data_IF_634633607303
#
_entry.id   IF_634633607303
#
_cell.length_a   1.000
_cell.length_b   1.000
_cell.length_c   1.000
_cell.angle_alpha   90.00
_cell.angle_beta   90.00
_cell.angle_gamma   90.00
#
_symmetry.space_group_name_H-M   'P 1'
#
loop_
_entity.id
_entity.type
_entity.pdbx_description
1 polymer ?
#
# COMPACT_ATOMS: atom_id res chain seq x y z
N UNK A 1 -42.29 -18.89 -8.37
CA UNK A 1 -42.69 -20.50 -8.27
C UNK A 1 -43.74 -20.99 -9.02
N UNK A 2 -44.05 -20.29 -10.21
CA UNK A 2 -45.44 -19.88 -11.20
C UNK A 2 -44.06 -21.15 -12.57
N UNK A 3 -43.68 -20.75 -12.46
CA UNK A 3 -42.42 -21.41 -13.32
C UNK A 3 -42.29 -22.50 -13.22
N UNK A 4 -41.85 -22.97 -11.41
CA UNK A 4 -41.37 -24.73 -11.53
C UNK A 4 -42.52 -25.10 -11.35
N UNK A 5 -43.59 -24.61 -11.53
CA UNK A 5 -44.47 -25.73 -11.47
C UNK A 5 -45.14 -25.67 -13.32
N UNK A 6 -44.32 -25.76 -13.79
CA UNK A 6 -44.42 -25.57 -15.44
C UNK A 6 -43.16 -26.66 -15.94
N UNK A 7 -42.01 -26.46 -15.27
CA UNK A 7 -41.03 -27.69 -15.12
C UNK A 7 -40.58 -28.43 -14.06
N UNK A 8 -40.91 -29.54 -13.64
CA UNK A 8 -41.15 -29.90 -12.42
C UNK A 8 -39.40 -31.05 -11.61
N UNK A 9 -38.86 -30.87 -13.44
CA UNK A 9 -37.34 -31.60 -13.70
C UNK A 9 -36.65 -30.38 -13.21
N UNK A 10 -36.46 -28.65 -13.60
CA UNK A 10 -36.09 -27.77 -12.84
C UNK A 10 -35.70 -27.35 -10.71
N UNK A 11 -37.11 -28.12 -10.32
CA UNK A 11 -36.45 -28.20 -8.74
C UNK A 11 -35.68 -28.29 -8.32
N UNK A 12 -35.18 -29.82 -8.20
CA UNK A 12 -33.72 -30.63 -7.85
C UNK A 12 -32.63 -29.70 -8.19
N UNK A 13 -32.00 -29.25 -9.47
CA UNK A 13 -31.28 -28.22 -9.76
C UNK A 13 -31.54 -26.77 -8.83
N UNK A 14 -32.38 -26.05 -8.36
CA UNK A 14 -32.53 -25.08 -7.22
C UNK A 14 -32.52 -25.27 -6.46
N UNK A 15 -32.82 -26.32 -6.37
CA UNK A 15 -33.04 -26.56 -3.93
C UNK A 15 -31.51 -26.82 -4.34
N UNK A 16 -30.77 -27.58 -5.28
CA UNK A 16 -29.10 -28.12 -5.12
C UNK A 16 -28.50 -26.74 -5.36
N UNK A 17 -28.99 -25.61 -5.82
CA UNK A 17 -27.63 -24.16 -5.89
C UNK A 17 -28.31 -23.41 -4.60
N UNK A 18 -29.62 -23.65 -4.06
CA UNK A 18 -29.72 -22.82 -2.90
C UNK A 18 -29.05 -23.68 -1.73
N UNK A 19 -29.11 -24.73 -1.54
CA UNK A 19 -28.48 -25.46 -0.69
C UNK A 19 -26.97 -25.27 -0.58
N UNK A 20 -26.43 -25.21 -1.78
CA UNK A 20 -24.94 -24.81 -2.10
C UNK A 20 -24.78 -23.44 -1.67
N UNK A 21 -25.35 -22.53 -1.74
CA UNK A 21 -25.74 -21.10 -1.29
C UNK A 21 -26.07 -21.01 0.23
N UNK A 22 -26.79 -21.29 0.40
CA UNK A 22 -27.08 -21.83 2.09
C UNK A 22 -25.55 -22.13 2.78
N UNK A 23 -24.59 -23.31 1.99
CA UNK A 23 -23.99 -23.53 2.76
C UNK A 23 -22.48 -22.72 2.99
N UNK A 24 -22.28 -22.05 1.69
CA UNK A 24 -21.61 -21.00 1.34
C UNK A 24 -21.60 -19.51 2.63
N UNK A 25 -22.87 -19.14 2.27
CA UNK A 25 -23.43 -18.45 3.32
C UNK A 25 -22.93 -18.58 4.92
N UNK A 26 -23.17 -19.81 5.58
CA UNK A 26 -22.88 -20.13 6.81
C UNK A 26 -21.66 -20.28 7.03
N UNK A 27 -21.06 -20.87 6.21
CA UNK A 27 -19.58 -20.67 6.26
C UNK A 27 -18.95 -19.41 6.23
N UNK A 28 -19.26 -18.40 5.71
CA UNK A 28 -18.87 -17.09 5.64
C UNK A 28 -19.57 -16.53 6.65
N UNK A 29 -20.75 -16.56 7.32
CA UNK A 29 -21.48 -16.05 8.67
C UNK A 29 -20.33 -16.73 10.20
N UNK A 30 -20.12 -18.66 10.20
CA UNK A 30 -19.15 -18.52 10.72
C UNK A 30 -17.76 -18.12 11.05
N UNK A 31 -17.36 -17.62 9.70
CA UNK A 31 -15.87 -17.13 9.68
C UNK A 31 -15.75 -15.86 9.83
N UNK A 32 -17.04 -15.03 9.82
CA UNK A 32 -17.36 -13.53 10.67
C UNK A 32 -17.41 -13.22 11.81
N UNK A 33 -18.12 -14.34 12.30
CA UNK A 33 -18.28 -14.92 14.25
C UNK A 33 -17.20 -15.09 15.17
N UNK A 34 -16.23 -16.05 14.37
CA UNK A 34 -14.73 -16.16 14.69
C UNK A 34 -14.13 -15.13 14.61
N UNK A 35 -14.09 -14.19 13.46
CA UNK A 35 -13.57 -13.14 13.55
C UNK A 35 -13.68 -11.91 14.36
N UNK A 36 -15.23 -11.40 14.73
CA UNK A 36 -15.72 -10.99 15.81
C UNK A 36 -15.07 -11.16 16.94
N UNK A 37 -14.82 -12.60 17.54
CA UNK A 37 -14.65 -13.64 18.66
C UNK A 37 -13.15 -12.86 18.92
N UNK A 38 -12.31 -12.83 17.65
CA UNK A 38 -10.65 -13.05 17.62
C UNK A 38 -10.47 -11.32 18.21
N UNK A 39 -11.39 -10.10 17.20
CA UNK A 39 -11.13 -8.70 17.74
C UNK A 39 -11.64 -8.04 18.58
N UNK A 40 -12.56 -8.86 19.40
CA UNK A 40 -12.94 -8.87 20.76
C UNK A 40 -11.85 -9.06 21.66
N UNK A 41 -11.31 -10.46 21.61
CA UNK A 41 -10.25 -10.83 21.97
C UNK A 41 -9.11 -9.49 22.21
N UNK A 42 -8.62 -9.14 21.04
CA UNK A 42 -7.51 -7.98 21.04
C UNK A 42 -7.77 -6.87 21.23
N UNK A 43 -8.81 -6.24 21.55
CA UNK A 43 -9.46 -5.38 22.39
C UNK A 43 -9.13 -5.65 23.87
N UNK A 44 -9.94 -6.61 24.30
CA UNK A 44 -9.44 -6.71 25.81
C UNK A 44 -7.82 -6.28 25.76
N UNK A 45 -6.92 -7.22 25.44
CA UNK A 45 -5.63 -7.03 25.02
C UNK A 45 -5.20 -6.14 25.26
N UNK A 46 -5.42 -5.19 24.35
CA UNK A 46 -5.19 -3.69 24.23
C UNK A 46 -5.51 -2.73 25.23
N UNK A 47 -6.50 -2.99 25.87
CA UNK A 47 -7.25 -2.49 27.26
C UNK A 47 -6.74 -2.73 28.58
N UNK A 48 -6.05 -4.57 28.22
CA UNK A 48 -4.81 -4.39 29.98
C UNK A 48 -3.93 -3.83 29.67
N UNK A 49 -2.72 -4.19 28.41
CA UNK A 49 -1.66 -3.45 28.08
C UNK A 49 -2.14 -1.67 28.10
N UNK A 50 -2.82 -1.31 28.26
CA UNK A 50 -3.53 0.46 28.24
C UNK A 50 -3.21 0.37 29.72
N UNK A 51 -4.05 -0.27 30.52
CA UNK A 51 -3.90 -0.14 31.98
C UNK A 51 -2.86 -0.08 32.53
N UNK A 52 -1.63 -1.25 32.18
CA UNK A 52 -0.86 -1.16 32.83
C UNK A 52 0.24 -0.02 32.58
N UNK A 53 -0.06 0.45 30.96
CA UNK A 53 0.92 1.94 30.87
C UNK A 53 0.40 3.06 31.38
N UNK A 54 -1.00 3.11 32.28
CA UNK A 54 -1.20 4.26 32.71
C UNK A 54 -0.83 4.17 34.06
N UNK A 55 -1.05 2.67 34.73
CA UNK A 55 -0.43 2.58 35.84
C UNK A 55 0.72 3.67 36.22
N UNK A 56 2.15 3.30 34.96
CA UNK A 56 3.16 3.53 35.53
C UNK A 56 3.26 5.00 34.77
N UNK A 57 2.80 6.03 34.17
CA UNK A 57 3.17 7.56 33.93
C UNK A 57 2.90 7.94 34.99
N UNK A 58 3.70 9.15 36.26
CA UNK A 58 3.45 10.33 36.30
C UNK A 58 2.95 11.60 36.00
N UNK A 59 2.06 12.06 36.60
CA UNK A 59 0.86 12.78 36.54
C UNK A 59 1.61 14.20 35.71
N UNK A 60 0.99 14.41 35.01
CA UNK A 60 1.17 16.12 34.37
C UNK A 60 0.87 16.16 32.76
N UNK A 61 -0.77 16.82 32.32
CA UNK A 61 -0.45 17.37 31.04
C UNK A 61 -1.46 16.06 30.38
N UNK A 62 -2.94 16.24 30.79
CA UNK A 62 -3.97 15.38 30.14
C UNK A 62 -5.28 15.91 30.10
N UNK A 63 -5.39 17.22 29.84
CA UNK A 63 -6.54 17.94 29.84
C UNK A 63 -7.48 18.15 27.89
N UNK A 64 -6.67 18.10 26.86
CA UNK A 64 -7.30 18.86 25.39
C UNK A 64 -7.22 16.84 24.82
N UNK A 65 -6.46 16.22 25.00
CA UNK A 65 -6.27 14.76 24.28
C UNK A 65 -7.66 14.47 24.66
N UNK A 66 -8.36 14.13 26.14
CA UNK A 66 -9.22 13.01 26.63
C UNK A 66 -10.55 13.61 25.78
N UNK A 67 -10.92 14.88 25.09
CA UNK A 67 -12.00 15.12 24.20
C UNK A 67 -12.34 14.36 23.38
N UNK A 68 -11.41 14.31 22.49
CA UNK A 68 -10.78 13.66 21.09
C UNK A 68 -11.61 11.92 21.68
N UNK A 69 -10.62 11.59 22.43
CA UNK A 69 -10.98 9.94 22.61
C UNK A 69 -12.08 9.46 23.01
N UNK A 70 -12.86 10.72 24.00
CA UNK A 70 -14.14 10.42 24.00
C UNK A 70 -15.22 10.49 23.05
N UNK A 71 -14.77 11.29 21.87
CA UNK A 71 -15.64 11.38 20.82
C UNK A 71 -15.26 10.35 19.83
N UNK A 72 -13.97 9.89 19.95
CA UNK A 72 -13.75 8.59 18.67
C UNK A 72 -14.39 7.72 19.38
N UNK A 73 -14.32 7.37 20.72
CA UNK A 73 -15.25 6.16 21.32
C UNK A 73 -16.93 6.11 21.34
N UNK A 74 -17.22 6.98 21.18
CA UNK A 74 -19.03 7.49 21.15
C UNK A 74 -19.10 6.97 19.95
N UNK A 75 -18.09 7.81 18.71
CA UNK A 75 -18.04 7.43 17.50
C UNK A 75 -18.37 5.87 17.35
N UNK A 76 -16.99 4.92 17.97
CA UNK A 76 -17.24 3.75 17.75
C UNK A 76 -18.16 2.47 18.57
N UNK A 77 -18.69 3.51 19.34
CA UNK A 77 -19.85 2.34 20.13
C UNK A 77 -21.21 2.86 18.91
N UNK A 78 -21.35 3.50 18.17
CA UNK A 78 -22.29 3.90 17.79
C UNK A 78 -22.27 2.97 16.08
N UNK A 79 -21.01 2.89 16.23
CA UNK A 79 -20.87 2.18 14.57
C UNK A 79 -20.80 0.35 15.20
N UNK A 80 -20.49 0.40 16.40
CA UNK A 80 -20.51 -1.24 16.49
C UNK A 80 -22.14 -1.61 16.54
N UNK A 81 -23.24 -0.39 17.31
CA UNK A 81 -24.58 -0.70 17.51
C UNK A 81 -25.17 -0.82 16.06
N UNK A 82 -24.73 -0.37 15.21
CA UNK A 82 -25.19 -0.34 13.76
C UNK A 82 -25.15 -1.77 12.54
N UNK A 83 -23.79 -2.31 12.94
CA UNK A 83 -23.44 -3.16 12.63
C UNK A 83 -23.95 -4.22 13.72
N UNK A 84 -24.37 -3.91 14.48
CA UNK A 84 -25.01 -5.46 15.85
C UNK A 84 -26.20 -5.53 15.13
N UNK A 85 -26.74 -4.64 14.84
CA UNK A 85 -28.43 -4.55 13.93
C UNK A 85 -28.25 -5.04 12.69
N UNK A 86 -27.45 -4.69 12.03
CA UNK A 86 -27.60 -5.29 10.54
C UNK A 86 -26.84 -6.98 10.48
N UNK A 87 -26.66 -7.51 11.73
CA UNK A 87 -26.03 -8.76 11.76
C UNK A 87 -27.40 -9.85 12.18
N UNK A 88 -27.92 -8.59 13.30
CA UNK A 88 -29.31 -9.47 13.71
C UNK A 88 -30.75 -9.36 12.45
N UNK A 89 -30.50 -8.45 11.54
CA UNK A 89 -31.41 -8.38 10.38
C UNK A 89 -31.16 -9.71 9.37
N UNK A 90 -29.59 -9.69 9.21
CA UNK A 90 -29.36 -10.95 8.46
C UNK A 90 -29.22 -12.31 8.80
N UNK A 91 -29.19 -12.47 9.86
CA UNK A 91 -29.60 -13.79 11.26
C UNK A 91 -31.25 -13.61 10.99
N UNK A 92 -32.02 -12.71 11.35
CA UNK A 92 -33.17 -13.50 10.83
C UNK A 92 -33.85 -13.42 9.21
N UNK A 93 -32.98 -13.08 8.34
CA UNK A 93 -33.15 -13.40 7.39
C UNK A 93 -33.03 -14.90 6.87
N UNK A 94 -31.89 -15.22 7.41
CA UNK A 94 -31.35 -16.51 7.51
C UNK A 94 -32.63 -17.58 7.72
N UNK A 95 -33.04 -17.18 8.51
CA UNK A 95 -34.12 -17.85 9.91
C UNK A 95 -35.37 -18.33 9.09
N UNK A 96 -35.74 -16.99 7.72
CA UNK A 96 -36.56 -17.30 6.96
C UNK A 96 -36.52 -17.87 5.53
N UNK A 97 -35.37 -18.03 5.48
CA UNK A 97 -34.66 -18.90 4.03
C UNK A 97 -34.89 -20.09 4.39
N UNK A 98 -34.25 -20.53 5.43
CA UNK A 98 -34.31 -21.88 6.01
C UNK A 98 -35.81 -22.54 6.25
N UNK A 99 -36.62 -21.89 6.71
CA UNK A 99 -38.12 -22.14 7.13
C UNK A 99 -38.89 -22.56 5.11
N UNK A 100 -38.37 -21.26 4.24
CA UNK A 100 -38.84 -21.63 3.37
C UNK A 100 -38.22 -23.18 2.85
N UNK A 101 -37.19 -23.53 2.87
CA UNK A 101 -36.48 -24.69 2.31
C UNK A 101 -37.44 -25.94 2.75
N UNK A 102 -37.47 -25.87 4.38
CA UNK A 102 -38.02 -27.09 4.87
C UNK A 102 -39.49 -27.03 4.18
N UNK A 103 -39.67 -26.31 4.24
CA UNK A 103 -41.66 -26.12 3.48
C UNK A 103 -41.46 -26.88 1.80
N UNK A 104 -40.31 -26.27 1.22
CA UNK A 104 -40.17 -26.87 0.31
C UNK A 104 -39.94 -28.11 0.28
N UNK A 105 -39.39 -29.06 0.83
CA UNK A 105 -38.56 -30.15 0.83
C UNK A 105 -40.04 -30.69 1.13
N UNK A 106 -40.85 -30.41 2.40
CA UNK A 106 -41.93 -30.87 2.81
C UNK A 106 -42.81 -30.97 1.56
N UNK A 107 -42.60 -30.31 0.75
CA UNK A 107 -43.82 -30.44 -0.57
C UNK A 107 -42.98 -31.43 -1.67
N UNK A 108 -42.30 -31.64 -1.44
CA UNK A 108 -41.07 -32.54 -2.56
C UNK A 108 -41.51 -33.60 -1.59
N UNK A 109 -41.05 -33.89 -1.11
CA UNK A 109 -41.79 -35.19 0.12
C UNK A 109 -43.13 -35.52 -0.38
N UNK A 110 -44.18 -34.75 -0.11
CA UNK A 110 -45.33 -35.06 -0.34
C UNK A 110 -46.00 -35.42 -2.15
N UNK A 111 -45.40 -34.83 -2.67
CA UNK A 111 -45.64 -34.85 -4.46
C UNK A 111 -45.27 -36.48 -4.95
N UNK A 112 -44.87 -37.36 -4.55
CA UNK A 112 -43.98 -38.41 -5.94
C UNK A 112 -43.95 -39.54 -5.18
N UNK A 113 -45.16 -40.21 -4.83
CA UNK A 113 -45.24 -41.85 -4.30
C UNK A 113 -46.18 -42.14 -5.69
N UNK A 114 -47.24 -41.77 -6.45
CA UNK A 114 -48.20 -42.42 -7.55
C UNK A 114 -47.44 -42.15 -8.89
N UNK A 115 -46.70 -41.05 -9.30
CA UNK A 115 -46.30 -40.65 -10.61
C UNK A 115 -44.99 -41.13 -11.41
N UNK A 116 -44.23 -41.94 -10.32
CA UNK A 116 -42.53 -42.01 -10.87
C UNK A 116 -41.78 -43.14 -11.06
N UNK A 117 -42.90 -44.18 -11.32
CA UNK A 117 -42.14 -46.14 -11.39
C UNK A 117 -41.97 -45.76 -13.13
N UNK A 118 -42.47 -45.06 -14.16
CA UNK A 118 -41.96 -45.01 -15.88
C UNK A 118 -40.63 -44.39 -16.08
N UNK A 119 -40.09 -43.30 -15.22
CA UNK A 119 -39.22 -42.47 -15.00
C UNK A 119 -37.60 -43.24 -14.75
N UNK A 120 -37.71 -44.31 -14.04
CA UNK A 120 -36.67 -44.52 -12.88
C UNK A 120 -35.80 -45.19 -13.68
N UNK A 121 -35.65 -45.63 -15.10
CA UNK A 121 -34.00 -46.27 -15.70
C UNK A 121 -33.76 -45.32 -15.88
N UNK A 122 -33.62 -44.27 -16.56
CA UNK A 122 -32.44 -43.17 -17.20
C UNK A 122 -31.79 -42.79 -15.49
N UNK A 123 -32.70 -42.68 -14.88
CA UNK A 123 -32.51 -41.66 -13.86
C UNK A 123 -31.57 -42.45 -12.78
N UNK A 124 -31.66 -44.12 -12.88
CA UNK A 124 -30.48 -44.86 -12.38
C UNK A 124 -29.29 -44.68 -12.93
N UNK A 125 -28.94 -44.56 -14.09
CA UNK A 125 -28.22 -44.31 -14.93
C UNK A 125 -27.39 -43.32 -14.73
N UNK A 126 -27.80 -42.10 -14.59
CA UNK A 126 -27.16 -40.16 -14.07
C UNK A 126 -26.98 -41.02 -12.57
N UNK A 127 -27.32 -41.45 -11.74
CA UNK A 127 -26.98 -41.47 -10.20
C UNK A 127 -25.93 -42.62 -10.62
N UNK A 128 -25.37 -43.60 -11.28
CA UNK A 128 -24.48 -44.21 -11.41
C UNK A 128 -23.03 -43.39 -12.18
N UNK A 129 -23.56 -42.38 -13.04
CA UNK A 129 -22.36 -41.11 -12.85
C UNK A 129 -22.40 -40.28 -12.16
N UNK A 130 -23.34 -40.01 -11.30
CA UNK A 130 -22.98 -39.24 -10.33
C UNK A 130 -22.28 -39.76 -8.97
N UNK A 131 -21.84 -41.38 -9.57
CA UNK A 131 -20.73 -41.79 -7.72
C UNK A 131 -19.30 -41.30 -8.01
N UNK A 132 -19.05 -41.32 -9.33
CA UNK A 132 -17.39 -41.09 -9.44
C UNK A 132 -17.52 -39.21 -8.90
N UNK A 133 -17.99 -38.36 -9.25
CA UNK A 133 -18.30 -37.47 -8.70
C UNK A 133 -18.33 -36.87 -6.90
N UNK A 134 -19.13 -37.29 -6.70
CA UNK A 134 -19.28 -38.06 -5.08
C UNK A 134 -18.07 -38.49 -4.51
N UNK A 135 -17.35 -39.07 -5.32
CA UNK A 135 -16.01 -39.75 -4.36
C UNK A 135 -15.21 -38.62 -4.75
N UNK A 136 -14.95 -37.86 -5.50
CA UNK A 136 -13.88 -36.49 -5.87
C UNK A 136 -14.44 -35.59 -5.13
N UNK A 137 -15.80 -35.25 -4.24
CA UNK A 137 -16.36 -34.37 -3.68
C UNK A 137 -15.68 -34.49 -2.21
N UNK A 138 -15.75 -36.05 -2.02
CA UNK A 138 -15.01 -36.66 -0.76
C UNK A 138 -13.62 -36.49 -0.74
N UNK A 139 -12.99 -36.86 -1.42
CA UNK A 139 -11.54 -36.85 -1.56
C UNK A 139 -10.93 -34.96 -1.43
N UNK A 140 -11.79 -33.91 -2.26
CA UNK A 140 -11.22 -32.49 -2.37
C UNK A 140 -11.90 -32.00 -0.68
N UNK A 141 -12.77 -32.95 -0.27
CA UNK A 141 -13.02 -32.62 1.26
C UNK A 141 -12.16 -33.01 2.33
N UNK A 142 -11.35 -34.04 2.40
CA UNK A 142 -10.18 -34.60 2.80
C UNK A 142 -9.04 -33.83 2.74
N UNK A 143 -8.81 -33.64 0.96
CA UNK A 143 -7.58 -32.71 1.11
C UNK A 143 -7.55 -31.30 1.18
N UNK A 144 -9.14 -30.56 1.42
CA UNK A 144 -9.15 -29.42 2.46
C UNK A 144 -8.49 -29.64 3.95
N UNK A 145 -9.08 -30.42 4.65
CA UNK A 145 -9.05 -30.72 5.74
C UNK A 145 -7.83 -31.17 6.19
N UNK A 146 -6.54 -31.68 5.28
CA UNK A 146 -5.48 -32.16 5.31
C UNK A 146 -4.43 -30.53 5.28
N UNK A 147 -4.65 -29.83 4.60
CA UNK A 147 -4.16 -28.28 4.02
C UNK A 147 -4.73 -27.32 5.23
N UNK A 148 -5.31 -27.59 6.09
CA UNK A 148 -6.07 -26.90 7.11
C UNK A 148 -5.16 -26.88 8.05
N UNK A 149 -5.35 -28.31 8.56
CA UNK A 149 -3.93 -29.55 9.23
C UNK A 149 -2.58 -28.66 9.31
N UNK A 150 -2.06 -28.65 7.99
CA UNK A 150 -1.11 -28.29 8.01
C UNK A 150 -0.73 -26.44 7.83
N UNK A 151 -1.64 -25.83 7.22
CA UNK A 151 -1.69 -24.41 7.78
C UNK A 151 -1.74 -24.27 9.31
N UNK A 152 -2.06 -24.99 9.92
CA UNK A 152 -2.55 -24.65 11.64
C UNK A 152 -1.32 -25.11 12.10
N UNK A 153 -0.61 -25.83 11.85
CA UNK A 153 0.86 -26.47 12.06
C UNK A 153 2.05 -25.47 11.78
N UNK A 154 1.58 -24.53 10.54
CA UNK A 154 2.76 -23.48 10.37
C UNK A 154 2.40 -22.74 11.21
N UNK A 155 1.26 -22.32 11.55
CA UNK A 155 1.06 -20.70 12.50
C UNK A 155 1.57 -20.93 13.42
N UNK A 156 1.50 -22.38 14.07
CA UNK A 156 2.07 -22.61 15.35
C UNK A 156 3.64 -22.10 15.39
N UNK A 157 4.16 -22.97 14.49
CA UNK A 157 5.50 -23.11 13.98
C UNK A 157 5.75 -21.20 13.79
N UNK A 158 5.32 -20.49 13.36
CA UNK A 158 5.80 -19.03 13.00
C UNK A 158 5.27 -19.05 14.20
N UNK A 159 4.60 -18.64 15.06
CA UNK A 159 4.20 -17.88 16.28
C UNK A 159 5.33 -18.41 17.56
N UNK A 160 5.62 -19.41 17.25
CA UNK A 160 7.25 -20.26 18.35
C UNK A 160 8.32 -19.48 17.64
N UNK A 161 8.81 -19.09 16.51
CA UNK A 161 9.81 -17.95 16.00
C UNK A 161 9.38 -16.62 16.63
N UNK A 162 8.33 -16.06 16.30
CA UNK A 162 7.87 -15.14 16.34
C UNK A 162 8.32 -15.07 18.42
N UNK A 163 8.05 -15.40 19.25
CA UNK A 163 8.43 -15.78 20.68
C UNK A 163 9.96 -15.82 20.70
N UNK A 164 10.32 -16.57 20.01
CA UNK A 164 12.23 -16.81 20.00
C UNK A 164 13.12 -15.66 19.87
N UNK A 165 11.89 -14.64 18.74
CA UNK A 165 12.79 -13.30 17.78
C UNK A 165 12.35 -12.55 18.95
N UNK A 166 11.23 -12.62 19.68
CA UNK A 166 11.05 -11.43 21.04
C UNK A 166 12.03 -11.42 21.66
N UNK A 167 12.35 -12.78 22.86
CA UNK A 167 12.99 -12.89 23.79
C UNK A 167 14.78 -12.23 23.17
N UNK A 168 15.01 -12.84 21.66
CA UNK A 168 16.20 -12.23 21.57
C UNK A 168 16.31 -10.80 21.19
N UNK A 169 15.06 -10.28 21.00
CA UNK A 169 15.43 -8.65 20.76
C UNK A 169 15.20 -8.08 22.03
N UNK A 170 14.89 -8.67 23.04
CA UNK A 170 14.71 -8.07 24.67
C UNK A 170 15.81 -8.15 25.24
N UNK A 171 16.95 -9.51 24.99
CA UNK A 171 18.23 -9.71 25.55
C UNK A 171 19.18 -8.53 24.69
N UNK A 172 19.18 -8.35 23.48
CA UNK A 172 19.68 -7.06 22.80
C UNK A 172 19.23 -5.67 23.42
N UNK A 173 17.95 -5.51 24.12
CA UNK A 173 17.80 -4.07 24.16
C UNK A 173 18.74 -4.05 25.72
N UNK A 174 18.12 -5.06 26.41
CA UNK A 174 18.86 -4.94 27.95
C UNK A 174 20.53 -4.90 27.90
N UNK A 175 21.39 -5.50 26.73
CA UNK A 175 22.66 -5.13 26.56
C UNK A 175 22.80 -3.85 26.26
N UNK A 176 21.99 -2.96 25.38
CA UNK A 176 22.20 -1.86 25.15
C UNK A 176 21.66 -0.82 25.85
N UNK A 177 20.61 -1.05 26.66
CA UNK A 177 21.06 -0.18 28.21
C UNK A 177 21.98 -0.46 28.87
N UNK A 178 22.42 -1.31 29.25
CA UNK A 178 23.58 -2.05 30.22
C UNK A 178 24.91 -0.76 29.63
N UNK A 179 25.06 -0.98 28.18
CA UNK A 179 26.10 -0.12 27.56
C UNK A 179 25.70 1.39 27.65
N UNK A 180 24.60 1.45 27.51
CA UNK A 180 24.32 2.76 28.24
C UNK A 180 24.55 3.69 29.42
N UNK A 181 24.06 2.52 30.81
CA UNK A 181 24.01 3.12 31.52
C UNK A 181 25.84 3.75 31.93
N UNK A 182 26.39 2.32 31.40
CA UNK A 182 27.70 2.26 31.39
C UNK A 182 28.58 3.58 30.79
N UNK A 183 28.12 3.99 29.44
CA UNK A 183 28.59 5.30 28.98
C UNK A 183 28.15 6.65 29.78
N UNK A 184 27.12 7.01 29.95
CA UNK A 184 26.33 7.80 30.98
C UNK A 184 27.21 8.20 32.16
N UNK A 185 27.64 6.66 32.59
CA UNK A 185 28.56 6.67 34.07
C UNK A 185 30.06 7.12 33.95
N UNK A 186 30.31 7.02 32.63
CA UNK A 186 31.86 7.37 32.19
C UNK A 186 31.94 8.71 31.89
N UNK A 187 31.13 9.51 31.75
CA UNK A 187 30.81 10.80 31.46
C UNK A 187 30.06 11.63 32.52
N UNK A 188 30.33 10.70 33.63
CA UNK A 188 29.79 11.68 34.89
C UNK A 188 31.41 11.46 35.92
N UNK A 189 32.06 10.44 35.20
CA UNK A 189 33.20 10.16 36.52
C UNK A 189 34.47 11.19 35.27
N UNK A 190 33.91 11.78 34.22
CA UNK A 190 35.08 12.73 33.45
C UNK A 190 34.57 14.27 34.08
N UNK A 191 33.94 14.24 34.72
CA UNK A 191 33.21 15.57 35.35
C UNK A 191 33.82 15.61 36.73
N UNK A 192 34.93 15.38 37.33
CA UNK A 192 35.51 15.40 38.20
C UNK A 192 35.20 16.89 38.54
N UNK A 193 35.61 17.13 40.43
CA UNK A 193 35.36 18.44 40.64
C UNK A 193 36.21 19.31 40.20
N UNK A 194 36.12 20.17 39.19
CA UNK A 194 36.61 21.21 39.08
C UNK A 194 35.95 22.15 40.33
N UNK A 195 36.80 22.30 41.62
CA UNK A 195 37.15 23.24 41.99
C UNK A 195 37.34 24.52 41.39
N UNK A 196 36.93 25.31 40.59
CA UNK A 196 37.34 26.39 40.72
C UNK A 196 36.88 27.99 41.43
N UNK A 197 37.55 28.82 41.32
CA UNK A 197 37.59 29.77 42.64
C UNK A 197 36.45 30.81 42.10
N UNK A 198 36.17 31.27 43.39
CA UNK A 198 34.78 32.14 43.40
C UNK A 198 35.79 33.04 42.93
N UNK A 199 35.42 33.91 41.64
CA UNK A 199 36.16 35.52 41.82
C UNK A 199 34.46 35.97 41.15
N UNK A 200 34.03 37.18 41.58
CA UNK A 200 33.03 38.07 41.85
C UNK A 200 33.25 38.99 40.94
N UNK A 201 31.54 39.35 40.65
CA UNK A 201 31.58 40.75 39.83
C UNK A 201 32.12 40.55 38.17
N UNK A 202 31.15 40.81 37.45
CA UNK A 202 30.40 41.65 36.73
C UNK A 202 28.86 41.80 36.36
N UNK A 203 28.41 42.81 36.45
CA UNK A 203 26.93 43.31 35.91
C UNK A 203 27.04 43.81 34.31
N UNK A 204 25.87 43.40 33.89
CA UNK A 204 25.46 44.40 33.27
C UNK A 204 26.00 44.05 31.34
N UNK A 205 25.06 43.56 30.77
CA UNK A 205 24.51 43.75 29.64
C UNK A 205 22.90 43.38 29.16
N UNK A 206 22.03 43.70 29.70
CA UNK A 206 20.73 43.61 28.85
C UNK A 206 20.42 44.23 27.31
N UNK A 207 19.39 44.11 26.92
CA UNK A 207 18.99 44.63 25.58
C UNK A 207 19.61 44.55 24.47
N UNK A 208 18.78 43.18 23.62
CA UNK A 208 18.33 43.76 22.00
C UNK A 208 17.68 42.11 21.61
N UNK A 209 16.76 41.95 21.86
CA UNK A 209 16.52 40.83 21.02
C UNK A 209 14.64 40.99 20.50
N UNK A 210 14.99 41.38 19.06
CA UNK A 210 14.03 41.89 18.18
C UNK A 210 12.40 40.66 18.42
N UNK A 211 11.60 41.05 18.79
CA UNK A 211 10.76 40.38 18.49
C UNK A 211 9.87 40.42 16.71
N UNK A 212 9.81 39.24 16.02
CA UNK A 212 9.61 39.06 14.99
C UNK A 212 8.13 37.77 14.96
N UNK A 213 6.99 38.30 15.07
CA UNK A 213 5.57 37.71 14.79
C UNK A 213 5.79 36.49 13.80
N UNK A 214 5.66 35.38 13.40
CA UNK A 214 5.42 34.64 12.32
C UNK A 214 4.05 34.83 11.89
N UNK A 215 4.03 35.82 10.54
CA UNK A 215 3.02 35.61 9.71
C UNK A 215 2.29 34.25 9.23
N UNK A 216 0.67 34.44 9.90
CA UNK A 216 0.25 33.54 9.34
C UNK A 216 -0.59 33.16 8.10
N UNK A 217 -0.37 32.42 7.58
CA UNK A 217 -0.63 32.07 6.08
C UNK A 217 -1.92 31.76 5.74
N UNK A 218 -2.99 32.15 5.48
CA UNK A 218 -4.11 31.21 5.17
C UNK A 218 -4.11 30.10 4.11
N UNK A 219 -4.63 28.66 5.24
CA UNK A 219 -4.60 27.47 3.72
C UNK A 219 -5.89 27.53 4.04
N UNK A 220 -6.07 27.59 2.37
CA UNK A 220 -7.63 27.09 1.78
C UNK A 220 -7.59 25.46 1.68
N UNK A 221 -8.60 25.17 1.92
CA UNK A 221 -8.68 23.15 2.27
C UNK A 221 -9.62 23.39 1.30
N UNK A 222 -8.82 21.98 0.31
CA UNK A 222 -9.46 21.40 0.19
C UNK A 222 -9.14 19.58 0.53
N UNK A 223 -10.29 19.27 1.24
CA UNK A 223 -10.17 17.95 1.95
C UNK A 223 -10.64 16.91 1.04
N UNK A 224 -9.92 16.09 0.95
CA UNK A 224 -10.15 14.84 0.74
C UNK A 224 -8.97 14.10 0.09
N UNK A 225 -8.77 12.81 0.50
CA UNK A 225 -7.28 12.26 -0.09
C UNK A 225 -6.24 12.59 0.37
N UNK A 226 -5.52 13.58 0.55
CA UNK A 226 -3.57 14.06 1.21
C UNK A 226 -3.37 13.52 2.41
N UNK A 227 -4.46 12.95 3.49
CA UNK A 227 -3.85 12.74 4.55
C UNK A 227 -2.85 11.05 4.60
N UNK A 228 -2.83 10.30 3.76
CA UNK A 228 -2.06 9.26 3.60
C UNK A 228 -0.65 9.31 3.04
N UNK A 229 -0.70 10.77 2.47
CA UNK A 229 1.19 10.98 2.02
C UNK A 229 2.07 11.66 3.18
N UNK A 230 1.01 12.34 4.11
CA UNK A 230 2.08 13.21 5.03
C UNK A 230 2.39 11.93 5.97
N UNK A 231 2.36 10.87 6.25
CA UNK A 231 3.49 10.12 6.96
C UNK A 231 4.61 9.84 6.34
N UNK A 232 4.94 9.61 4.92
CA UNK A 232 5.74 9.71 4.13
C UNK A 232 6.90 11.01 3.53
N UNK A 233 6.58 11.62 4.98
CA UNK A 233 7.67 13.38 4.49
C UNK A 233 9.12 12.91 4.64
N UNK A 234 9.26 11.89 5.66
CA UNK A 234 10.50 11.94 5.97
C UNK A 234 10.96 10.10 5.73
N UNK A 235 10.63 9.97 4.22
CA UNK A 235 11.20 8.46 3.44
C UNK A 235 12.08 9.33 2.60
N UNK A 236 13.54 8.51 2.58
CA UNK A 236 14.64 9.33 2.05
C UNK A 236 13.93 9.18 -0.06
N UNK A 237 14.53 10.31 -0.29
CA UNK A 237 14.11 10.26 -1.83
C UNK A 237 15.55 10.35 -2.86
N UNK A 238 15.29 9.43 -3.86
CA UNK A 238 16.34 9.90 -4.57
C UNK A 238 16.22 10.22 -5.60
N UNK A 239 16.95 11.14 -6.52
CA UNK A 239 16.46 12.44 -7.67
C UNK A 239 16.17 11.17 -8.67
N UNK A 240 15.09 12.03 -9.57
CA UNK A 240 14.53 11.33 -11.05
C UNK A 240 15.35 11.08 -11.79
N UNK A 241 16.52 12.23 -11.83
CA UNK A 241 17.69 12.05 -12.72
C UNK A 241 18.37 10.75 -12.77
N UNK A 242 18.49 9.77 -11.69
CA UNK A 242 18.82 8.60 -11.73
C UNK A 242 17.81 7.56 -11.18
N UNK A 243 17.01 7.69 -12.07
CA UNK A 243 15.44 6.96 -12.56
C UNK A 243 16.45 5.45 -12.52
N UNK A 244 15.23 4.52 -12.76
CA UNK A 244 15.90 2.99 -12.71
C UNK A 244 17.35 2.65 -13.46
N UNK A 245 17.04 3.39 -14.58
CA UNK A 245 18.16 2.98 -15.46
C UNK A 245 19.89 3.58 -15.05
N UNK A 246 19.35 4.63 -14.48
CA UNK A 246 21.04 5.36 -14.12
C UNK A 246 21.34 5.24 -12.49
N UNK A 247 20.90 4.33 -12.06
CA UNK A 247 21.26 4.13 -10.56
C UNK A 247 23.14 3.39 -10.53
N UNK A 248 23.97 3.71 -9.64
CA UNK A 248 25.26 2.92 -9.58
C UNK A 248 24.72 1.85 -9.77
N UNK A 249 25.87 0.97 -10.37
CA UNK A 249 25.91 -0.42 -10.41
C UNK A 249 25.86 -0.94 -9.08
N UNK A 250 27.04 -0.06 -8.12
CA UNK A 250 27.07 -0.49 -6.26
C UNK A 250 26.14 -1.03 -5.68
N UNK A 251 24.95 0.18 -6.19
CA UNK A 251 23.73 0.52 -5.42
C UNK A 251 23.32 -0.83 -6.17
N UNK A 252 23.02 -0.87 -7.12
CA UNK A 252 22.52 -2.61 -7.91
C UNK A 252 22.32 -3.71 -7.47
N UNK A 253 23.46 -3.75 -7.20
CA UNK A 253 24.32 -5.20 -6.02
C UNK A 253 23.37 -5.06 -5.31
N UNK A 254 22.94 -4.63 -4.59
CA UNK A 254 21.54 -4.46 -3.25
C UNK A 254 20.80 -5.21 -3.87
N UNK A 255 20.17 -5.20 -5.00
CA UNK A 255 19.09 -5.53 -5.13
C UNK A 255 18.47 -6.26 -6.74
N UNK A 256 18.32 -7.76 -6.73
CA UNK A 256 18.05 -8.20 -7.97
C UNK A 256 16.89 -7.94 -8.35
N UNK A 257 15.86 -7.76 -8.02
CA UNK A 257 14.84 -6.87 -8.48
C UNK A 257 14.57 -5.49 -9.41
N UNK A 258 13.94 -6.35 -10.46
CA UNK A 258 13.75 -4.78 -11.49
C UNK A 258 13.40 -3.15 -11.11
N UNK A 259 13.67 -2.43 -11.52
CA UNK A 259 12.93 -1.61 -10.75
C UNK A 259 11.83 -0.34 -11.72
N UNK A 260 11.14 -0.19 -11.09
CA UNK A 260 9.38 0.54 -11.32
C UNK A 260 9.39 1.70 -10.85
N UNK A 261 8.68 2.62 -11.11
CA UNK A 261 8.32 4.00 -10.95
C UNK A 261 6.73 4.45 -11.25
N UNK A 262 6.28 4.56 -10.02
CA UNK A 262 5.06 4.37 -9.89
C UNK A 262 4.20 5.47 -9.52
N UNK A 263 3.40 5.75 -10.55
CA UNK A 263 2.00 7.10 -10.65
C UNK A 263 0.94 6.78 -9.75
N UNK A 264 0.34 7.34 -8.16
CA UNK A 264 -0.45 7.64 -8.28
C UNK A 264 -1.91 7.79 -8.69
N UNK A 265 -1.62 8.69 -9.59
CA UNK A 265 -2.61 8.82 -10.15
C UNK A 265 -3.45 8.40 -11.35
N UNK A 266 -2.74 6.77 -11.51
CA UNK A 266 -2.58 6.00 -12.33
C UNK A 266 -2.89 4.56 -11.54
N UNK A 267 -3.37 5.60 -10.34
CA UNK A 267 -3.53 3.47 -9.75
C UNK A 267 -5.36 3.80 -9.64
N UNK A 268 -5.94 2.36 -9.95
CA UNK A 268 -6.90 1.68 -10.12
C UNK A 268 -7.15 1.04 -8.70
N UNK A 269 -7.89 1.18 -8.02
CA UNK A 269 -8.51 0.56 -6.76
C UNK A 269 -9.27 -0.83 -7.09
N UNK A 270 -8.81 -1.96 -6.82
CA UNK A 270 -10.26 -2.90 -7.24
C UNK A 270 -10.81 -2.86 -5.83
N UNK A 271 -12.52 -2.33 -6.46
CA UNK A 271 -13.82 -2.82 -5.63
C UNK A 271 -13.79 -4.02 -4.18
N UNK A 272 -12.85 -4.39 -4.61
CA UNK A 272 -12.70 -6.01 -3.91
C UNK A 272 -12.23 -5.62 -2.16
N UNK A 273 -11.79 -4.64 -1.77
CA UNK A 273 -11.65 -4.16 -0.28
C UNK A 273 -10.42 -4.61 0.29
N UNK A 274 -9.05 -4.83 -0.51
CA UNK A 274 -8.21 -5.27 -0.08
C UNK A 274 -7.09 -4.64 -0.43
N UNK A 275 -5.98 -4.61 -0.13
CA UNK A 275 -4.79 -3.56 -0.02
C UNK A 275 -4.25 -3.78 -1.58
N UNK A 276 -4.86 -3.95 -2.49
CA UNK A 276 -4.31 -4.26 -3.80
C UNK A 276 -4.56 -3.21 -4.55
N UNK A 277 -3.04 -2.29 -4.92
CA UNK A 277 -3.07 -1.85 -5.74
C UNK A 277 -2.97 -2.17 -7.24
N UNK A 278 -3.65 -1.48 -8.14
CA UNK A 278 -3.29 -1.95 -9.86
C UNK A 278 -2.44 -0.50 -10.39
N UNK A 279 -1.24 -0.81 -10.34
CA UNK A 279 -0.27 0.20 -11.09
C UNK A 279 -0.31 -0.32 -12.77
N UNK A 280 -0.65 1.13 -13.43
CA UNK A 280 -0.64 1.29 -14.46
C UNK A 280 0.68 1.35 -14.36
N UNK A 281 1.49 0.45 -15.85
CA UNK A 281 2.86 0.82 -16.75
C UNK A 281 2.03 0.77 -18.46
N UNK A 282 1.90 1.29 -19.26
CA UNK A 282 1.33 0.90 -20.23
C UNK A 282 2.57 0.98 -21.57
N UNK A 283 2.78 0.30 -22.17
CA UNK A 283 3.53 -0.22 -23.26
C UNK A 283 2.30 -0.32 -24.70
N UNK A 284 1.65 1.09 -24.90
CA UNK A 284 1.03 1.15 -26.13
C UNK A 284 1.99 0.40 -27.68
N UNK A 285 1.64 -0.74 -27.83
CA UNK A 285 1.51 -1.47 -29.02
C UNK A 285 0.74 -0.61 -30.14
N UNK A 286 1.14 -0.16 -30.91
CA UNK A 286 0.36 0.78 -31.99
C UNK A 286 0.67 -0.49 -33.37
N UNK A 287 -0.67 -0.55 -34.19
CA UNK A 287 -0.34 -1.39 -35.49
C UNK A 287 0.45 -0.32 -35.85
N UNK A 288 1.82 -0.76 -36.94
CA UNK A 288 2.87 -0.07 -37.58
C UNK A 288 1.97 0.25 -38.61
N UNK A 289 0.81 0.00 -38.92
CA UNK A 289 -0.39 0.08 -40.45
C UNK A 289 -0.98 1.41 -40.17
N UNK A 290 -1.52 2.21 -38.99
CA UNK A 290 -2.24 2.96 -38.68
C UNK A 290 -2.54 4.24 -38.58
N UNK A 291 -1.16 4.80 -37.78
CA UNK A 291 -0.95 6.03 -37.33
C UNK A 291 0.49 6.37 -36.94
N UNK A 292 0.34 7.71 -37.35
CA UNK A 292 1.87 8.64 -37.44
C UNK A 292 2.57 8.76 -36.28
N UNK A 293 1.59 8.20 -35.20
CA UNK A 293 2.42 8.54 -33.54
C UNK A 293 3.76 7.65 -33.07
N UNK A 294 5.00 7.73 -33.39
CA UNK A 294 5.62 7.02 -33.32
C UNK A 294 5.77 6.61 -31.51
N UNK A 295 5.03 5.67 -31.17
CA UNK A 295 5.16 5.33 -29.82
C UNK A 295 6.63 4.67 -29.42
N UNK A 296 7.42 5.25 -28.57
CA UNK A 296 8.71 4.79 -27.92
C UNK A 296 8.01 3.13 -27.64
N UNK A 297 8.33 1.94 -28.22
CA UNK A 297 8.74 0.70 -27.48
C UNK A 297 9.47 0.61 -26.91
N UNK A 298 9.57 0.41 -25.90
CA UNK A 298 11.03 0.44 -24.98
C UNK A 298 11.32 -1.04 -25.99
N UNK A 299 12.93 -0.78 -25.77
CA UNK A 299 13.55 -2.23 -26.52
C UNK A 299 13.26 -3.39 -26.07
N UNK A 300 12.66 -3.25 -24.64
CA UNK A 300 12.47 -4.90 -23.74
C UNK A 300 11.20 -4.31 -24.73
N UNK A 301 10.65 -5.94 -25.12
CA UNK A 301 9.86 -6.70 -25.24
C UNK A 301 9.76 -8.01 -24.18
N UNK A 302 9.98 -7.60 -22.63
CA UNK A 302 9.36 -8.53 -22.17
C UNK A 302 7.96 -8.96 -22.18
N UNK A 303 7.52 -10.16 -22.29
CA UNK A 303 6.14 -10.33 -22.36
C UNK A 303 6.05 -10.41 -21.04
N UNK A 304 4.08 -9.58 -20.85
CA UNK A 304 3.77 -9.50 -19.75
C UNK A 304 3.90 -10.61 -18.89
N UNK A 305 4.01 -11.78 -19.37
CA UNK A 305 4.22 -12.86 -18.69
C UNK A 305 5.54 -13.13 -18.14
N UNK A 306 6.31 -12.41 -18.74
CA UNK A 306 7.78 -12.98 -18.07
C UNK A 306 7.48 -11.46 -16.75
N UNK A 307 7.09 -10.54 -16.60
CA UNK A 307 6.55 -9.59 -15.51
C UNK A 307 5.83 -10.21 -14.38
N UNK A 308 5.57 -11.30 -14.45
CA UNK A 308 4.39 -12.66 -13.57
C UNK A 308 5.15 -13.33 -12.75
N UNK A 309 5.09 -13.04 -11.34
CA UNK A 309 5.93 -13.54 -10.52
C UNK A 309 7.40 -12.76 -10.17
N UNK A 310 7.66 -11.70 -11.03
CA UNK A 310 8.94 -11.29 -10.79
C UNK A 310 8.34 -10.12 -9.52
N UNK A 311 9.75 -9.54 -9.37
CA UNK A 311 9.65 -8.71 -8.07
C UNK A 311 10.47 -7.64 -8.87
N UNK A 312 9.89 -6.10 -8.21
CA UNK A 312 10.29 -4.87 -8.68
C UNK A 312 10.54 -4.21 -7.23
N UNK A 313 11.41 -3.53 -7.27
CA UNK A 313 11.80 -2.20 -6.10
C UNK A 313 10.65 -0.92 -6.84
N UNK A 314 9.51 -0.93 -6.10
CA UNK A 314 8.85 0.24 -6.46
C UNK A 314 9.20 1.91 -6.07
N UNK A 315 9.06 2.71 -6.91
CA UNK A 315 9.70 3.87 -6.36
C UNK A 315 8.05 5.33 -6.62
N UNK A 316 7.72 5.97 -6.00
CA UNK A 316 6.87 7.38 -6.25
C UNK A 316 7.38 8.71 -6.44
N UNK A 317 6.97 9.16 -7.34
CA UNK A 317 8.01 10.14 -7.73
C UNK A 317 7.24 11.90 -6.45
N UNK A 318 7.80 12.27 -6.47
CA UNK A 318 7.82 13.62 -5.35
C UNK A 318 7.50 15.17 -6.57
N UNK A 319 6.61 15.86 -5.87
CA UNK A 319 6.55 17.52 -6.67
C UNK A 319 8.37 17.81 -6.94
N UNK A 320 9.35 17.29 -6.49
CA UNK A 320 10.36 17.56 -6.02
C UNK A 320 11.66 16.98 -6.91
N UNK A 321 11.21 16.75 -7.88
CA UNK A 321 12.67 16.22 -8.85
C UNK A 321 12.89 15.08 -8.16
N UNK A 322 12.50 14.40 -7.22
CA UNK A 322 12.96 12.99 -6.74
C UNK A 322 11.92 12.30 -6.62
N UNK A 323 11.88 10.90 -5.94
CA UNK A 323 11.36 9.71 -6.05
C UNK A 323 11.68 8.93 -4.66
N UNK A 324 10.84 8.78 -4.30
CA UNK A 324 10.36 7.86 -2.66
C UNK A 324 10.33 6.41 -3.33
N UNK A 325 11.64 5.89 -2.29
CA UNK A 325 11.24 4.46 -2.52
C UNK A 325 10.35 3.54 -1.57
N UNK A 326 9.39 2.91 -1.83
CA UNK A 326 8.43 2.10 -0.99
C UNK A 326 8.68 0.69 -0.59
N UNK A 327 9.54 0.14 -1.25
CA UNK A 327 9.92 -1.20 -0.94
C UNK A 327 9.96 -1.97 -1.85
N UNK A 328 9.95 -3.66 -2.05
CA UNK A 328 9.59 -4.83 -3.11
C UNK A 328 8.74 -4.98 -3.08
N UNK A 329 7.84 -5.02 -4.22
CA UNK A 329 6.37 -5.46 -4.98
C UNK A 329 6.75 -6.98 -5.87
N UNK A 330 5.77 -7.70 -5.71
CA UNK A 330 5.43 -8.97 -6.49
C UNK A 330 4.62 -8.46 -7.91
N UNK A 331 5.09 -8.72 -8.69
CA UNK A 331 3.71 -8.75 -9.52
C UNK A 331 3.42 -9.98 -9.36
N UNK A 332 1.46 -10.16 -8.96
CA UNK A 332 0.96 -11.08 -8.92
C UNK A 332 0.00 -11.87 -10.09
N UNK A 333 -0.59 -10.64 -10.52
CA UNK A 333 -1.13 -11.01 -11.90
C UNK A 333 -0.98 -9.69 -12.83
N UNK A 334 -1.62 -10.15 -13.91
CA UNK A 334 -1.41 -9.04 -15.16
C UNK A 334 -2.93 -8.93 -15.65
N UNK A 335 -3.54 -7.61 -15.60
CA UNK A 335 -4.60 -7.61 -16.77
C UNK A 335 -4.52 -6.37 -17.91
N UNK A 336 -5.40 -6.79 -18.87
CA UNK A 336 -5.74 -5.68 -19.54
C UNK A 336 -7.01 -5.11 -20.17
N UNK A 337 -6.74 -3.77 -19.95
CA UNK A 337 -8.41 -2.94 -20.05
C UNK A 337 -8.80 -3.01 -21.50
N UNK A 338 -9.76 -3.38 -21.93
CA UNK A 338 -10.77 -3.62 -22.97
C UNK A 338 -11.04 -1.92 -23.33
N UNK A 339 -11.45 -2.32 -24.73
CA UNK A 339 -11.64 -0.51 -24.95
C UNK A 339 -13.26 -0.11 -24.24
N UNK A 340 -13.88 -0.97 -24.24
CA UNK A 340 -15.18 -1.07 -23.20
C UNK A 340 -15.09 -1.03 -21.71
N UNK A 341 -14.02 -1.12 -21.27
CA UNK A 341 -13.66 -1.57 -19.46
C UNK A 341 -12.94 -0.04 -19.57
N UNK A 342 -12.61 0.76 -20.84
CA UNK A 342 -11.92 1.71 -21.25
C UNK A 342 -12.46 3.06 -20.63
N UNK A 343 -13.54 2.78 -21.46
CA UNK A 343 -15.14 3.57 -21.47
C UNK A 343 -15.24 3.85 -19.98
N UNK A 344 -15.84 2.70 -19.30
CA UNK A 344 -16.33 2.53 -17.80
C UNK A 344 -15.24 3.53 -16.81
N UNK A 345 -13.82 4.19 -17.24
CA UNK A 345 -12.94 4.85 -16.60
C UNK A 345 -13.34 6.01 -16.36
N UNK A 346 -13.18 6.69 -14.83
CA UNK A 346 -13.15 8.06 -14.76
C UNK A 346 -12.32 8.73 -16.07
N UNK A 347 -12.40 9.80 -16.05
CA UNK A 347 -12.01 10.49 -17.55
C UNK A 347 -10.54 10.95 -16.62
N UNK A 348 -10.36 11.60 -15.75
CA UNK A 348 -9.42 11.76 -14.67
C UNK A 348 -7.97 10.82 -14.72
N UNK A 349 -8.93 9.50 -14.65
CA UNK A 349 -7.85 8.19 -14.58
C UNK A 349 -7.36 8.15 -16.06
N UNK A 350 -8.03 8.06 -16.95
CA UNK A 350 -7.53 8.40 -18.41
C UNK A 350 -6.83 9.11 -18.60
N UNK A 351 -7.07 10.36 -18.59
CA UNK A 351 -6.21 11.46 -18.73
C UNK A 351 -5.10 11.08 -18.16
N UNK A 352 -4.97 11.15 -16.89
CA UNK A 352 -3.79 10.35 -16.06
C UNK A 352 -2.90 9.28 -16.72
N UNK A 353 -3.00 7.92 -17.26
CA UNK A 353 -2.68 6.80 -17.81
C UNK A 353 -1.93 7.71 -18.93
N UNK A 354 -3.26 8.16 -20.15
CA UNK A 354 -2.53 9.25 -21.30
C UNK A 354 -1.62 9.61 -21.17
N UNK A 355 -1.10 10.90 -20.48
CA UNK A 355 -0.87 11.82 -20.32
C UNK A 355 1.01 11.29 -19.86
N UNK A 356 0.90 10.25 -19.01
CA UNK A 356 2.14 9.39 -18.54
C UNK A 356 2.76 8.02 -19.16
N UNK A 357 1.66 7.49 -20.31
CA UNK A 357 1.97 6.82 -21.06
C UNK A 357 2.89 7.15 -22.52
N UNK A 358 3.11 8.52 -22.86
CA UNK A 358 4.11 9.30 -24.28
C UNK A 358 4.48 9.98 -23.53
N UNK A 359 4.63 10.26 -21.88
CA UNK A 359 5.64 11.15 -21.46
C UNK A 359 7.08 11.34 -21.47
N UNK A 360 7.88 11.98 -22.06
CA UNK A 360 9.50 11.67 -22.93
C UNK A 360 10.48 11.11 -20.65
N UNK A 361 10.74 10.57 -20.62
CA UNK A 361 11.65 10.14 -19.46
C UNK A 361 12.65 11.20 -19.13
N UNK A 362 13.22 12.01 -20.16
CA UNK A 362 13.89 13.00 -20.20
C UNK A 362 13.99 14.20 -19.59
N UNK A 363 13.11 14.14 -18.66
CA UNK A 363 12.92 15.61 -17.80
C UNK A 363 12.31 16.49 -18.84
N UNK A 364 12.39 16.60 -19.84
CA UNK A 364 11.48 17.58 -19.98
C UNK A 364 9.95 17.01 -20.58
N UNK A 365 9.17 17.05 -19.84
CA UNK A 365 7.50 16.96 -20.27
C UNK A 365 6.93 18.19 -20.85
N UNK A 366 7.17 18.06 -22.22
CA UNK A 366 6.70 18.45 -23.27
C UNK A 366 5.35 18.05 -22.98
N UNK A 367 4.21 19.14 -22.62
CA UNK A 367 2.82 18.56 -22.31
C UNK A 367 2.27 18.03 -23.70
N UNK A 368 1.76 16.63 -23.80
CA UNK A 368 1.40 16.13 -25.19
C UNK A 368 -0.19 17.45 -25.55
N UNK A 369 -0.42 17.78 -26.78
CA UNK A 369 -0.88 18.68 -27.28
C UNK A 369 -2.40 18.26 -27.12
N UNK A 370 -3.20 18.61 -26.99
CA UNK A 370 -5.08 18.21 -26.74
C UNK A 370 -5.38 16.72 -27.73
N UNK A 371 -4.94 17.48 -29.16
CA UNK A 371 -5.33 16.43 -29.85
C UNK A 371 -4.30 15.04 -29.88
N UNK A 372 -3.24 15.47 -29.55
CA UNK A 372 -2.43 13.90 -29.14
C UNK A 372 -3.03 12.95 -28.23
N UNK A 373 -3.40 13.93 -26.76
CA UNK A 373 -4.40 13.29 -26.00
C UNK A 373 -5.78 12.69 -26.24
N UNK A 374 -6.52 13.29 -27.60
CA UNK A 374 -8.00 12.43 -28.08
C UNK A 374 -7.56 11.64 -28.69
N UNK A 375 -6.61 11.40 -29.72
CA UNK A 375 -6.08 10.27 -30.72
C UNK A 375 -6.24 9.22 -29.83
N UNK A 376 -5.23 9.13 -28.52
CA UNK A 376 -4.80 8.20 -28.01
C UNK A 376 -6.16 7.69 -27.59
N UNK A 377 -7.28 8.76 -26.69
CA UNK A 377 -8.33 8.18 -26.06
C UNK A 377 -8.98 7.19 -27.22
N UNK A 378 -8.98 7.84 -28.41
CA UNK A 378 -9.80 7.11 -29.55
C UNK A 378 -9.44 5.86 -30.18
N UNK A 379 -8.41 6.00 -29.92
CA UNK A 379 -7.44 5.00 -29.87
C UNK A 379 -7.79 3.56 -29.40
N UNK A 380 -7.79 3.68 -28.26
CA UNK A 380 -8.03 2.74 -27.29
C UNK A 380 -9.45 2.52 -27.09
N UNK A 381 -10.20 3.59 -27.17
CA UNK A 381 -11.82 3.36 -27.17
C UNK A 381 -12.40 2.17 -28.59
N UNK A 382 -11.58 2.54 -29.77
CA UNK A 382 -11.53 1.84 -31.24
C UNK A 382 -11.35 0.45 -30.61
N UNK A 383 -10.28 -0.02 -29.25
CA UNK A 383 -9.75 -0.99 -29.42
C UNK A 383 -8.35 -1.34 -30.63
N UNK A 384 -8.46 -0.11 -30.78
CA UNK A 384 -6.97 -0.26 -31.79
C UNK A 384 -5.73 0.01 -30.64
N UNK A 385 -5.85 0.22 -29.59
CA UNK A 385 -4.72 0.35 -28.32
C UNK A 385 -5.00 0.23 -27.41
N UNK A 386 -4.65 -1.07 -26.51
CA UNK A 386 -4.35 -1.57 -25.47
C UNK A 386 -3.84 -0.86 -24.21
N UNK A 387 -4.61 -0.61 -22.95
CA UNK A 387 -3.76 -0.21 -21.85
C UNK A 387 -3.34 -1.91 -21.06
N UNK A 388 -1.95 -1.79 -20.80
CA UNK A 388 -2.09 -3.13 -19.41
C UNK A 388 -1.31 -2.73 -18.32
N UNK A 389 -1.87 -3.17 -17.44
CA UNK A 389 -1.58 -3.46 -16.01
C UNK A 389 -0.81 -4.43 -14.93
N UNK A 390 -0.39 -4.24 -14.22
CA UNK A 390 0.32 -4.61 -13.17
C UNK A 390 -0.24 -4.56 -11.93
N UNK A 391 -0.82 -5.69 -11.50
CA UNK A 391 -1.57 -5.84 -9.91
C UNK A 391 0.08 -6.12 -9.55
N UNK A 392 0.15 -5.45 -8.43
CA UNK A 392 1.79 -5.16 -7.50
C UNK A 392 1.04 -5.28 -6.28
N UNK A 393 1.75 -7.00 -5.20
CA UNK A 393 1.60 -6.92 -3.88
C UNK A 393 2.71 -6.75 -3.07
N UNK A 394 2.60 -6.23 -2.48
CA UNK A 394 4.37 -5.83 -1.22
C UNK A 394 4.44 -6.69 -1.15
N UNK A 395 5.59 -7.52 -1.37
CA UNK A 395 6.16 -8.51 -0.56
C UNK A 395 7.17 -8.41 0.70
N UNK A 396 8.50 -7.26 0.35
CA UNK A 396 9.30 -7.02 1.49
C UNK A 396 9.67 -5.75 1.34
N UNK A 397 10.69 -5.00 2.78
CA UNK A 397 11.14 -3.81 2.15
C UNK A 397 12.43 -4.32 2.26
N UNK A 398 13.48 -3.59 1.03
CA UNK A 398 14.76 -4.35 1.06
C UNK A 398 15.92 -3.30 1.77
N UNK A 399 15.66 -3.37 3.13
CA UNK A 399 16.69 -2.46 4.06
C UNK A 399 18.05 -2.24 3.68
N UNK A 400 18.75 -3.13 2.47
CA UNK A 400 20.19 -3.12 2.74
C UNK A 400 19.51 -2.13 1.36
N UNK A 401 18.91 -2.07 0.33
CA UNK A 401 19.32 -1.26 -0.71
C UNK A 401 18.66 0.21 -0.27
N UNK A 402 17.84 0.15 0.64
CA UNK A 402 17.32 1.28 0.82
C UNK A 402 18.59 1.85 1.52
N UNK A 403 18.98 1.40 2.30
CA UNK A 403 20.56 2.21 3.03
C UNK A 403 21.55 2.27 2.15
N UNK A 404 21.32 1.75 0.93
CA UNK A 404 22.81 2.19 -0.12
C UNK A 404 21.96 3.25 -0.77
N UNK A 405 20.66 3.80 -0.96
CA UNK A 405 19.93 4.84 -1.19
C UNK A 405 20.08 5.97 -0.93
N UNK A 406 20.06 5.85 1.03
CA UNK A 406 20.39 6.96 1.90
C UNK A 406 21.72 7.41 1.65
N UNK A 407 22.82 6.31 1.88
CA UNK A 407 24.49 6.74 1.31
C UNK A 407 24.08 7.73 0.22
N UNK A 408 23.96 7.40 -1.02
CA UNK A 408 23.75 7.71 -2.48
C UNK A 408 23.04 9.49 -1.95
N UNK A 409 21.91 9.38 -1.07
CA UNK A 409 21.49 10.94 -1.30
C UNK A 409 22.50 11.55 -0.47
N UNK A 410 22.74 11.06 1.21
CA UNK A 410 24.11 11.75 1.53
C UNK A 410 25.19 12.33 0.93
N UNK A 411 25.64 11.42 0.45
CA UNK A 411 26.99 11.55 -0.75
C UNK A 411 27.06 12.53 -1.81
N UNK A 412 25.94 13.03 -1.95
CA UNK A 412 25.24 14.08 -3.16
C UNK A 412 25.19 15.02 -2.73
N UNK A 413 24.40 15.23 -1.22
CA UNK A 413 24.01 16.60 -0.74
C UNK A 413 25.40 17.15 -0.30
N UNK A 414 26.17 15.95 0.53
CA UNK A 414 27.28 16.60 1.36
C UNK A 414 28.15 17.47 0.08
N UNK A 415 28.04 16.58 -1.55
CA UNK A 415 28.77 17.17 -2.65
C UNK A 415 28.27 18.43 -3.17
N UNK A 416 26.67 18.70 -3.03
CA UNK A 416 26.29 19.65 -3.39
C UNK A 416 26.53 21.17 -2.19
N UNK A 417 26.44 20.38 -0.94
CA UNK A 417 27.13 21.70 0.01
C UNK A 417 28.24 22.07 -0.33
N UNK A 418 29.30 21.27 -0.30
CA UNK A 418 30.52 21.66 -0.64
C UNK A 418 30.88 22.65 -2.02
N UNK A 419 30.19 21.95 -3.01
CA UNK A 419 30.06 23.19 -4.16
C UNK A 419 29.60 24.66 -4.15
N UNK A 420 28.24 24.49 -3.16
CA UNK A 420 27.67 25.46 -3.19
C UNK A 420 28.70 26.74 -1.92
N UNK A 421 29.77 25.95 -1.32
CA UNK A 421 30.73 26.73 0.00
C UNK A 421 31.51 26.77 -1.30
N UNK A 422 32.05 26.51 -1.84
CA UNK A 422 32.94 26.66 -3.00
C UNK A 422 32.51 27.98 -4.22
N UNK A 423 31.38 27.76 -4.47
CA UNK A 423 30.80 28.85 -5.26
C UNK A 423 30.54 30.40 -4.48
N UNK A 424 30.04 30.01 -3.03
CA UNK A 424 30.21 31.42 -2.37
C UNK A 424 31.56 32.30 -2.44
N UNK A 425 32.64 31.34 -2.17
CA UNK A 425 33.74 31.58 -1.87
C UNK A 425 34.39 32.42 -2.77
N UNK A 426 34.50 31.64 -4.23
CA UNK A 426 34.42 32.20 -5.48
C UNK A 426 34.40 33.63 -5.66
N UNK A 427 32.74 33.33 -5.03
CA UNK A 427 32.04 34.89 -5.67
C UNK A 427 32.30 36.04 -4.52
N UNK A 428 32.40 35.48 -3.35
CA UNK A 428 33.99 36.59 -2.22
C UNK A 428 34.59 36.98 -2.83
N UNK A 429 35.84 36.08 -3.43
CA UNK A 429 36.85 36.32 -3.73
C UNK A 429 37.09 36.94 -5.27
N UNK A 430 35.42 36.69 -6.01
CA UNK A 430 35.57 38.28 -6.86
C UNK A 430 35.00 39.87 -6.47
N UNK A 431 34.40 39.58 -5.10
CA UNK A 431 33.69 40.56 -4.61
C UNK A 431 34.57 41.69 -3.91
N UNK A 432 35.82 40.80 -3.47
CA UNK A 432 37.04 41.16 -2.65
C UNK A 432 37.88 41.92 -4.19
N UNK A 433 37.83 41.50 -5.26
CA UNK A 433 38.69 42.09 -6.20
C UNK A 433 37.89 43.00 -6.76
N UNK A 434 37.75 44.50 -6.15
CA UNK A 434 36.65 45.63 -6.28
C UNK A 434 37.72 46.38 -7.51
N UNK A 435 37.11 47.15 -8.26
CA UNK A 435 37.52 47.81 -9.56
C UNK A 435 38.69 48.80 -8.82
N UNK A 436 39.04 49.27 -7.60
CA UNK A 436 39.99 50.04 -7.48
C UNK A 436 41.45 49.91 -7.65
N UNK A 437 41.72 48.59 -7.56
CA UNK A 437 42.90 47.81 -7.67
C UNK A 437 43.46 47.88 -9.50
N UNK A 438 42.17 47.67 -9.86
CA UNK A 438 42.53 47.82 -11.39
C UNK A 438 43.10 49.62 -12.09
N UNK A 439 42.75 50.40 -11.07
CA UNK A 439 43.32 51.54 -11.91
C UNK A 439 44.87 51.93 -11.21
N UNK A 440 44.77 51.30 -10.27
CA UNK A 440 46.61 51.65 -9.46
C UNK A 440 47.49 51.02 -10.55
N UNK A 441 46.76 49.70 -10.66
CA UNK A 441 47.63 48.77 -11.52
C UNK A 441 47.87 49.38 -13.24
N UNK A 442 46.95 50.38 -13.66
CA UNK A 442 47.50 50.93 -14.65
C UNK A 442 47.65 52.22 -14.75
N UNK A 443 47.85 52.96 -13.61
CA UNK A 443 48.47 54.46 -13.65
C UNK A 443 49.97 53.87 -13.14
N UNK A 444 50.80 52.45 -12.42
CA UNK A 444 51.69 52.35 -12.80
C UNK A 444 52.90 51.67 -13.64
N UNK A 445 52.20 51.39 -14.98
CA UNK A 445 52.25 51.10 -16.11
C UNK A 445 52.57 51.62 -17.02
N UNK A 446 51.90 53.50 -16.65
CA UNK A 446 52.03 54.46 -17.34
C UNK A 446 53.05 55.84 -16.85
N UNK A 447 53.65 55.35 -15.95
CA UNK A 447 55.23 55.73 -15.36
C UNK A 447 56.17 54.64 -16.28
#
# INVERSE_FOLDING_TARGET
MDELSRDPELAPGLVRLLSEKLTETRKVLEDARQENKDLVGEIAQLRAQKADMWADAPGGRRSEDQSDVAHDLAQLRQDLAQKTTHVEELARENERMDSELDELRATIAQGSAESLEEHHKPLMSCLSQLCPARTDIRDLRQQVKELEDEIARTEVAVQEREVMFQAKLEKANAKRDKYKAKLEALKNAEKGPVESPKNADEDAQEACISKRSPMVVPSGRRRGDRQHLDQYKDQPCVDISYLPDSIPRTIEAHSKASRVLWYPECTIFSSTGGHDARIFVSKVVCSHKQHPLKWRGSKSTSNLTDMLGSKHELFVPTDSSCARYLGTYCCFTTSIISGNEWQKLPKEVRDGIVKRCVGKTDGTRESMSPAQTSAIHDACEAGDAEVRCFHLRFDSFNHGYFGALLQLKESRDRAISTKAVEKRKADEAKACDGPEYTEATKRARKK
#
